data_IF_724736271911
#
_entry.id   IF_724736271911
#
_cell.length_a   1.000
_cell.length_b   1.000
_cell.length_c   1.000
_cell.angle_alpha   90.00
_cell.angle_beta   90.00
_cell.angle_gamma   90.00
#
_symmetry.space_group_name_H-M   'P 1'
#
loop_
_entity.id
_entity.type
_entity.pdbx_description
1 polymer ?
#
# COMPACT_ATOMS: atom_id res chain seq x y z
N UNK A 1 17.84 37.86 -14.00
CA UNK A 1 17.78 37.27 -13.05
C UNK A 1 15.80 36.52 -12.84
N UNK A 2 15.52 37.01 -14.29
CA UNK A 2 13.69 36.56 -14.68
C UNK A 2 13.66 35.20 -14.80
N UNK A 3 14.29 34.46 -16.40
CA UNK A 3 14.25 33.68 -16.55
C UNK A 3 14.66 32.08 -15.93
N UNK A 4 16.27 31.96 -15.84
CA UNK A 4 16.75 31.30 -15.23
C UNK A 4 16.22 30.49 -13.98
N UNK A 5 15.67 31.26 -12.63
CA UNK A 5 14.86 31.47 -11.52
C UNK A 5 13.71 31.00 -12.27
N UNK A 6 12.98 31.28 -12.85
CA UNK A 6 11.48 30.36 -13.29
C UNK A 6 11.38 29.09 -13.74
N UNK A 7 12.58 29.01 -14.95
CA UNK A 7 12.75 28.05 -15.21
C UNK A 7 13.39 26.65 -14.17
N UNK A 8 14.10 27.50 -13.86
CA UNK A 8 14.34 26.49 -12.41
C UNK A 8 13.53 26.08 -11.45
N UNK A 9 12.20 27.29 -10.77
CA UNK A 9 11.42 26.86 -10.24
C UNK A 9 10.51 25.89 -10.81
N UNK A 10 10.05 26.34 -11.96
CA UNK A 10 9.47 24.99 -12.81
C UNK A 10 9.93 23.75 -12.64
N UNK A 11 11.30 23.39 -12.98
CA UNK A 11 12.41 22.22 -12.80
C UNK A 11 12.36 21.42 -11.67
N UNK A 12 12.08 22.15 -10.60
CA UNK A 12 12.15 22.00 -9.01
C UNK A 12 10.68 21.49 -8.72
N UNK A 13 9.28 22.30 -9.69
CA UNK A 13 7.71 21.63 -9.34
C UNK A 13 7.85 20.67 -10.20
N UNK A 14 8.37 20.69 -11.39
CA UNK A 14 8.14 18.71 -11.58
C UNK A 14 8.76 17.86 -11.23
N UNK A 15 9.88 17.93 -10.32
CA UNK A 15 10.62 17.36 -9.80
C UNK A 15 9.78 16.48 -8.62
N UNK A 16 8.87 17.12 -7.89
CA UNK A 16 7.64 17.02 -7.05
C UNK A 16 6.91 16.08 -6.90
N UNK A 17 7.36 14.75 -7.96
CA UNK A 17 6.50 13.93 -8.59
C UNK A 17 6.25 12.93 -7.71
N UNK A 18 4.99 13.35 -7.34
CA UNK A 18 4.41 12.66 -6.25
C UNK A 18 4.72 11.17 -6.23
N UNK A 19 5.08 10.46 -5.40
CA UNK A 19 4.81 9.12 -5.00
C UNK A 19 3.55 8.93 -4.33
N UNK A 20 2.72 8.42 -5.98
CA UNK A 20 1.12 7.97 -5.38
C UNK A 20 1.41 6.52 -4.51
N UNK A 21 1.37 6.25 -3.33
CA UNK A 21 0.89 4.64 -3.17
C UNK A 21 -0.09 3.75 -3.98
N UNK A 22 -0.16 2.28 -3.45
CA UNK A 22 -1.06 1.44 -4.23
C UNK A 22 -1.98 1.69 -4.19
N UNK A 23 -3.62 1.31 -5.47
CA UNK A 23 -4.38 1.59 -4.90
C UNK A 23 -4.94 0.36 -5.22
N UNK A 24 -6.15 -0.37 -3.57
CA UNK A 24 -6.41 -1.55 -4.04
C UNK A 24 -8.30 -1.15 -3.84
N UNK A 25 -8.85 -1.88 -4.57
CA UNK A 25 -10.13 -1.89 -4.60
C UNK A 25 -11.08 -3.48 -3.57
N UNK A 26 -11.37 -2.46 -2.30
CA UNK A 26 -12.16 -3.48 -1.64
C UNK A 26 -12.65 -4.30 -2.17
N UNK A 27 -12.73 -5.66 -2.18
CA UNK A 27 -13.78 -6.60 -2.51
C UNK A 27 -13.43 -7.13 -4.32
N UNK A 28 -12.56 -6.25 -4.99
CA UNK A 28 -11.93 -6.56 -6.17
C UNK A 28 -12.98 -5.88 -7.48
N UNK A 29 -13.68 -7.18 -7.74
CA UNK A 29 -14.86 -6.84 -9.21
C UNK A 29 -15.79 -6.57 -8.30
N UNK A 30 -16.05 -7.37 -7.18
CA UNK A 30 -17.23 -7.48 -6.33
C UNK A 30 -17.76 -6.38 -5.42
N UNK A 31 -16.62 -5.52 -5.40
CA UNK A 31 -16.96 -4.31 -4.96
C UNK A 31 -17.25 -4.53 -3.25
N UNK A 32 -17.80 -3.21 -2.65
CA UNK A 32 -18.10 -3.61 -1.27
C UNK A 32 -19.55 -3.70 -1.19
N UNK A 33 -20.17 -5.22 -0.75
CA UNK A 33 -21.50 -5.47 -0.80
C UNK A 33 -21.61 -6.92 0.01
N UNK A 34 -22.93 -6.74 0.32
CA UNK A 34 -23.55 -8.04 1.04
C UNK A 34 -23.75 -9.27 0.05
N UNK A 35 -23.99 -9.36 -0.82
CA UNK A 35 -24.35 -10.01 -1.98
C UNK A 35 -22.77 -10.64 -2.38
N UNK A 36 -22.89 -12.30 -2.75
CA UNK A 36 -21.95 -13.05 -3.43
C UNK A 36 -21.21 -13.40 -2.05
N UNK A 37 -21.23 -13.47 -0.80
CA UNK A 37 -20.65 -13.88 0.23
C UNK A 37 -18.82 -13.69 -0.15
N UNK A 38 -18.61 -12.44 -0.31
CA UNK A 38 -17.08 -11.56 -0.24
C UNK A 38 -16.20 -12.21 0.93
N UNK A 39 -15.27 -12.87 0.57
CA UNK A 39 -14.72 -13.33 1.98
C UNK A 39 -13.50 -12.03 2.15
N UNK A 40 -13.88 -10.70 2.77
CA UNK A 40 -12.61 -9.90 3.32
C UNK A 40 -12.00 -9.88 4.05
N UNK A 41 -11.81 -10.56 5.02
CA UNK A 41 -10.89 -11.12 5.42
C UNK A 41 -9.37 -11.57 4.98
N UNK A 42 -9.93 -12.58 3.95
CA UNK A 42 -9.35 -13.56 3.19
C UNK A 42 -8.12 -12.25 1.92
N UNK A 43 -9.42 -11.38 1.10
CA UNK A 43 -9.05 -10.33 0.54
C UNK A 43 -8.31 -9.45 1.45
N UNK A 44 -8.17 -9.28 2.41
CA UNK A 44 -7.16 -8.31 2.92
C UNK A 44 -5.35 -8.64 3.18
N UNK A 45 -6.19 -10.08 3.90
CA UNK A 45 -4.40 -10.96 3.82
C UNK A 45 -3.96 -11.03 2.38
N UNK A 46 -4.89 -11.11 1.50
CA UNK A 46 -4.13 -11.35 0.24
C UNK A 46 -3.50 -10.15 -0.15
N UNK A 47 -3.89 -8.99 0.10
CA UNK A 47 -2.70 -7.64 -0.08
C UNK A 47 -1.76 -7.10 0.31
N UNK A 48 -0.68 -6.48 0.05
CA UNK A 48 0.42 -5.91 0.95
C UNK A 48 0.09 -4.83 0.95
N UNK A 49 -0.73 -4.00 1.69
CA UNK A 49 -1.31 -2.57 2.13
C UNK A 49 0.16 -1.69 3.04
N UNK A 50 0.43 -0.88 2.42
CA UNK A 50 1.82 -0.33 3.14
C UNK A 50 1.26 1.25 3.39
N UNK A 51 1.74 1.72 4.43
CA UNK A 51 1.70 3.37 4.54
C UNK A 51 1.68 4.44 2.97
N UNK A 52 1.06 4.82 2.78
CA UNK A 52 0.64 5.89 1.74
C UNK A 52 0.03 5.38 0.62
N UNK A 53 -0.69 4.31 0.77
CA UNK A 53 -1.57 3.23 0.43
C UNK A 53 -2.78 3.72 0.26
N UNK A 54 -3.90 3.88 -1.27
CA UNK A 54 -5.40 3.96 -0.96
C UNK A 54 -6.51 2.73 -1.12
N UNK A 55 -7.17 2.68 -0.28
CA UNK A 55 -8.04 1.95 -0.29
C UNK A 55 -9.85 2.42 -1.00
N UNK A 56 -9.91 1.39 -1.82
CA UNK A 56 -11.46 2.09 -2.21
C UNK A 56 -12.72 1.49 -2.03
N UNK A 57 -13.78 1.76 -1.90
CA UNK A 57 -14.75 1.10 -1.28
C UNK A 57 -15.61 2.05 -2.28
N UNK A 58 -16.33 1.11 -3.42
CA UNK A 58 -17.38 1.35 -4.53
C UNK A 58 -18.16 0.22 -4.05
N UNK A 59 -19.43 0.82 -4.15
CA UNK A 59 -20.77 0.40 -3.81
C UNK A 59 -21.78 1.11 -3.90
N UNK A 60 -23.33 0.80 -3.97
CA UNK A 60 -24.19 2.04 -3.70
C UNK A 60 -24.82 2.66 -2.58
N UNK A 61 -24.20 3.57 -2.64
CA UNK A 61 -24.54 4.70 -1.01
C UNK A 61 -25.77 4.41 -0.93
N UNK A 62 -26.92 4.23 -1.90
CA UNK A 62 -28.76 3.59 -1.00
C UNK A 62 -28.70 2.15 -0.10
N UNK A 63 -27.42 1.82 -0.42
CA UNK A 63 -27.76 0.40 0.02
C UNK A 63 -26.84 0.23 0.89
N UNK A 64 -25.45 1.06 1.23
CA UNK A 64 -24.32 0.45 1.59
C UNK A 64 -23.38 1.91 2.23
N UNK A 65 -22.43 1.70 3.44
CA UNK A 65 -22.02 3.27 3.48
C UNK A 65 -20.58 2.35 4.18
N UNK A 66 -19.62 3.21 4.20
CA UNK A 66 -18.68 3.09 5.00
C UNK A 66 -18.24 3.46 6.56
N UNK A 67 -18.29 2.73 7.28
CA UNK A 67 -17.65 3.40 8.75
C UNK A 67 -16.11 2.97 9.27
N UNK A 68 -15.47 3.75 9.26
CA UNK A 68 -14.22 3.64 10.39
C UNK A 68 -14.22 3.55 12.20
N UNK A 69 -13.90 2.00 12.40
CA UNK A 69 -14.16 1.95 13.77
C UNK A 69 -13.26 1.59 14.65
N UNK A 70 -13.57 1.68 15.82
CA UNK A 70 -12.50 0.78 16.90
C UNK A 70 -12.51 -0.44 16.74
N UNK A 71 -11.35 -1.33 17.51
CA UNK A 71 -11.42 -2.50 17.40
C UNK A 71 -12.73 -3.66 18.05
N UNK A 72 -13.28 -2.80 19.01
CA UNK A 72 -14.52 -2.78 20.15
C UNK A 72 -15.67 -3.06 19.17
N UNK A 73 -16.18 -1.87 18.37
CA UNK A 73 -17.00 -1.89 17.21
C UNK A 73 -16.65 -2.41 16.37
N UNK A 74 -15.92 -3.21 15.89
CA UNK A 74 -15.77 -3.64 14.69
C UNK A 74 -16.27 -5.51 15.07
N UNK A 75 -15.56 -5.43 15.94
CA UNK A 75 -16.15 -7.25 16.40
C UNK A 75 -17.65 -7.13 16.54
N UNK A 76 -18.33 -6.12 17.73
CA UNK A 76 -19.75 -6.20 17.64
C UNK A 76 -20.26 -6.24 17.05
N UNK A 77 -19.88 -4.93 15.96
CA UNK A 77 -20.73 -4.63 14.96
C UNK A 77 -21.90 -3.62 15.77
N UNK A 78 -21.60 -2.98 16.85
CA UNK A 78 -22.64 -2.14 17.46
C UNK A 78 -22.57 -1.11 17.36
N UNK A 79 -22.86 0.04 16.28
CA UNK A 79 -22.17 0.81 15.89
C UNK A 79 -22.96 2.30 17.39
N UNK A 80 -23.62 1.31 18.17
CA UNK A 80 -24.82 2.09 19.13
C UNK A 80 -23.48 2.64 20.34
N UNK A 81 -22.52 1.21 20.72
CA UNK A 81 -21.54 1.64 21.67
C UNK A 81 -20.80 2.29 21.53
N UNK A 82 -20.29 2.88 20.08
CA UNK A 82 -19.11 3.61 19.75
C UNK A 82 -19.89 4.64 18.76
N UNK A 83 -19.32 6.06 18.50
CA UNK A 83 -19.64 6.95 17.19
C UNK A 83 -18.64 6.65 16.56
N UNK A 84 -18.69 6.30 14.94
CA UNK A 84 -17.56 5.92 14.52
C UNK A 84 -16.75 7.05 13.99
N UNK A 85 -15.16 6.90 13.72
CA UNK A 85 -14.08 7.49 13.41
C UNK A 85 -14.31 8.83 11.96
N UNK A 86 -14.73 8.15 11.71
CA UNK A 86 -15.47 8.90 10.08
C UNK A 86 -16.49 8.29 9.66
N UNK A 87 -16.77 8.33 8.49
CA UNK A 87 -18.18 8.05 7.66
C UNK A 87 -17.92 8.25 6.46
N UNK A 88 -18.03 7.56 5.64
CA UNK A 88 -18.17 7.68 4.50
C UNK A 88 -19.35 7.43 3.60
N UNK A 89 -19.84 7.79 3.03
CA UNK A 89 -21.33 7.53 2.20
C UNK A 89 -21.30 8.33 -0.09
N UNK A 90 -20.20 8.25 -0.17
CA UNK A 90 -20.34 8.53 -1.66
C UNK A 90 -20.55 7.28 -2.91
N UNK A 91 -19.91 6.27 -2.64
CA UNK A 91 -20.52 4.97 -3.17
C UNK A 91 -19.23 4.71 -3.94
N UNK A 92 -18.54 5.67 -3.42
CA UNK A 92 -16.73 5.47 -4.64
C UNK A 92 -15.74 5.94 -3.55
N UNK A 93 -15.79 5.84 -2.51
CA UNK A 93 -14.80 6.18 -1.12
C UNK A 93 -13.04 5.96 -1.50
N UNK A 94 -12.41 6.96 -1.63
CA UNK A 94 -11.23 7.00 -1.80
C UNK A 94 -10.83 7.14 -0.18
N UNK A 95 -9.92 6.38 0.35
CA UNK A 95 -9.49 6.59 1.92
C UNK A 95 -8.23 6.27 1.68
N UNK A 96 -7.40 6.86 2.22
CA UNK A 96 -5.54 6.84 2.26
C UNK A 96 -5.33 6.43 3.87
N UNK A 97 -4.13 5.36 3.44
CA UNK A 97 -3.37 4.87 4.39
C UNK A 97 -2.67 5.44 4.97
N UNK A 98 -2.25 6.35 6.28
CA UNK A 98 -1.43 7.41 6.53
C UNK A 98 -1.12 6.67 7.98
N UNK A 99 -0.98 5.52 8.21
CA UNK A 99 -0.62 5.12 9.71
C UNK A 99 -0.69 3.38 10.00
N UNK A 100 1.01 2.85 10.52
CA UNK A 100 0.72 1.41 10.50
C UNK A 100 -0.45 0.90 11.53
N UNK A 101 -0.13 -0.13 11.60
CA UNK A 101 -1.58 -1.05 12.60
C UNK A 101 -2.83 -1.45 11.57
N UNK A 102 -3.89 -1.84 12.31
CA UNK A 102 -5.50 -1.98 12.25
C UNK A 102 -5.76 -0.64 11.80
N UNK A 103 -6.51 -1.04 10.79
CA UNK A 103 -7.96 -0.18 10.09
C UNK A 103 -8.93 -1.06 9.79
N UNK A 104 -9.98 -0.31 10.92
CA UNK A 104 -11.43 -1.50 10.73
C UNK A 104 -12.23 -0.25 10.29
N UNK A 105 -12.79 -1.13 9.51
CA UNK A 105 -13.81 -0.80 8.60
C UNK A 105 -15.53 -1.54 8.81
N UNK A 106 -16.39 -0.77 8.78
CA UNK A 106 -17.81 -1.65 8.77
C UNK A 106 -19.09 -0.77 7.31
N UNK A 107 -19.68 -1.64 7.56
CA UNK A 107 -21.09 -1.08 7.32
C UNK A 107 -21.94 -0.48 8.14
N UNK A 108 -22.73 0.43 8.29
CA UNK A 108 -23.76 0.86 9.11
C UNK A 108 -25.32 0.97 9.32
N UNK A 109 -25.02 -0.02 8.24
CA UNK A 109 -26.26 0.00 7.73
C UNK A 109 -27.12 -1.81 8.38
N UNK A 110 -28.05 -1.47 9.17
CA UNK A 110 -28.33 -2.28 10.23
C UNK A 110 -28.54 -4.16 9.17
N UNK A 111 -28.00 -4.46 10.10
CA UNK A 111 -27.63 -6.46 9.72
C UNK A 111 -26.50 -6.37 8.66
N UNK A 112 -26.01 -5.81 7.96
CA UNK A 112 -24.67 -5.67 6.71
C UNK A 112 -23.59 -6.27 7.42
N UNK A 113 -22.81 -5.48 8.49
CA UNK A 113 -22.07 -5.56 9.63
C UNK A 113 -21.78 -7.21 9.82
N UNK A 114 -23.13 -7.82 10.51
CA UNK A 114 -23.37 -9.08 11.02
C UNK A 114 -22.94 -10.07 9.83
N UNK A 115 -23.71 -9.78 8.59
CA UNK A 115 -23.63 -10.65 7.43
C UNK A 115 -22.42 -10.98 6.92
N UNK A 116 -20.98 -9.77 7.68
CA UNK A 116 -19.52 -9.67 6.91
C UNK A 116 -19.40 -8.72 6.25
N UNK A 117 -20.25 -7.54 5.85
CA UNK A 117 -19.73 -6.42 5.34
C UNK A 117 -19.09 -5.79 6.49
N UNK A 118 -17.56 -6.08 6.53
CA UNK A 118 -16.48 -5.77 7.35
C UNK A 118 -15.15 -6.38 6.95
N UNK A 119 -14.25 -4.78 7.50
CA UNK A 119 -12.63 -5.75 6.91
C UNK A 119 -11.65 -5.19 7.78
N UNK A 120 -10.77 -5.64 8.35
CA UNK A 120 -10.03 -5.36 8.77
C UNK A 120 -8.45 -5.12 7.89
N UNK A 121 -7.96 -4.36 7.68
CA UNK A 121 -6.32 -3.78 7.17
C UNK A 121 -4.96 -3.55 8.12
N UNK A 122 -4.55 -4.77 8.01
CA UNK A 122 -3.52 -4.70 9.02
C UNK A 122 -2.08 -4.12 8.32
N UNK A 123 -1.39 -2.67 8.64
CA UNK A 123 -0.47 -2.37 8.16
C UNK A 123 1.00 -2.41 9.12
N UNK A 124 1.42 -3.49 8.59
CA UNK A 124 2.75 -3.65 8.90
C UNK A 124 4.07 -2.79 9.04
N UNK A 125 4.62 -2.62 10.35
CA UNK A 125 6.15 -2.12 10.17
C UNK A 125 7.41 -3.32 9.73
N UNK A 126 7.13 -3.34 8.94
CA UNK A 126 8.79 -3.86 8.44
C UNK A 126 10.03 -3.09 9.09
N UNK A 127 10.11 -3.78 10.57
CA UNK A 127 11.46 -3.58 11.05
C UNK A 127 12.51 -4.00 10.03
N UNK A 128 13.35 -3.46 9.17
CA UNK A 128 14.61 -3.76 8.45
C UNK A 128 15.37 -4.99 9.67
N UNK A 129 15.18 -6.03 9.41
CA UNK A 129 15.51 -7.11 9.95
C UNK A 129 16.78 -6.93 9.30
N UNK A 130 17.80 -7.20 10.55
CA UNK A 130 18.81 -7.51 10.28
C UNK A 130 19.06 -8.36 9.09
N UNK A 131 19.93 -8.03 8.40
CA UNK A 131 20.33 -9.74 7.03
C UNK A 131 21.03 -11.00 8.01
N UNK A 132 20.18 -11.89 7.98
CA UNK A 132 21.09 -13.29 8.25
C UNK A 132 22.50 -13.45 8.63
N UNK A 133 23.22 -12.88 8.56
CA UNK A 133 24.21 -13.82 8.72
C UNK A 133 24.46 -15.04 8.29
N UNK A 134 25.03 -15.35 6.86
CA UNK A 134 25.33 -17.26 6.99
C UNK A 134 26.13 -17.67 7.82
N UNK A 135 25.59 -18.35 8.70
CA UNK A 135 26.31 -18.80 10.30
C UNK A 135 27.09 -20.27 9.20
N UNK A 136 28.52 -19.64 9.07
CA UNK A 136 28.90 -21.43 8.74
C UNK A 136 29.00 -22.17 9.65
N UNK A 137 28.14 -23.21 9.61
CA UNK A 137 27.87 -24.38 10.29
C UNK A 137 29.20 -25.11 9.67
N UNK A 138 30.37 -25.71 10.78
CA UNK A 138 31.91 -26.35 10.43
C UNK A 138 30.87 -28.26 10.55
N UNK A 139 31.35 -28.49 9.39
CA UNK A 139 31.26 -30.03 9.23
C UNK A 139 31.58 -29.82 7.75
N UNK A 140 32.86 -30.36 7.25
CA UNK A 140 32.96 -30.87 6.00
C UNK A 140 34.71 -31.39 6.20
N UNK A 141 34.21 -33.07 6.32
CA UNK A 141 34.98 -34.01 6.30
C UNK A 141 36.30 -34.13 4.78
N UNK A 142 37.08 -33.37 4.26
CA UNK A 142 37.98 -33.39 3.36
C UNK A 142 37.56 -33.20 2.14
N UNK A 143 37.51 -32.15 1.56
CA UNK A 143 37.62 -32.31 -0.04
C UNK A 143 39.05 -31.08 -0.38
N UNK A 144 40.23 -31.75 -0.79
CA UNK A 144 41.35 -31.30 -0.60
C UNK A 144 41.35 -29.86 -1.87
N UNK A 145 41.92 -28.38 -1.46
CA UNK A 145 43.14 -27.85 -2.39
C UNK A 145 42.09 -27.70 -4.12
N UNK A 146 42.30 -26.57 -4.26
CA UNK A 146 42.91 -25.74 -5.46
C UNK A 146 42.63 -23.90 -5.21
N UNK A 147 43.20 -23.37 -4.89
CA UNK A 147 43.16 -21.99 -4.39
C UNK A 147 43.24 -21.46 -6.18
N UNK A 148 42.49 -20.74 -7.06
CA UNK A 148 42.85 -19.44 -8.26
C UNK A 148 42.17 -18.45 -7.72
N UNK A 149 43.06 -17.21 -8.03
CA UNK A 149 42.75 -15.75 -8.20
C UNK A 149 41.74 -14.89 -8.96
N UNK A 150 41.45 -14.22 -8.33
CA UNK A 150 41.01 -12.81 -8.96
C UNK A 150 40.67 -12.62 -10.10
N UNK A 151 39.75 -11.95 -10.54
CA UNK A 151 39.72 -10.81 -10.95
C UNK A 151 38.16 -9.57 -10.82
N UNK A 152 38.38 -8.67 -10.76
CA UNK A 152 37.08 -7.35 -10.84
C UNK A 152 37.09 -7.33 -11.93
N UNK A 153 35.58 -6.51 -12.45
CA UNK A 153 35.26 -5.80 -13.49
C UNK A 153 34.70 -5.08 -13.53
N UNK A 154 34.70 -3.58 -12.94
CA UNK A 154 34.21 -2.37 -13.31
C UNK A 154 33.82 -2.26 -14.51
N UNK A 155 32.13 -2.43 -14.50
CA UNK A 155 31.84 -1.81 -16.22
C UNK A 155 30.92 -0.78 -16.03
N UNK A 156 31.49 0.57 -16.88
CA UNK A 156 30.73 1.47 -17.15
C UNK A 156 29.94 1.34 -18.26
N UNK A 157 29.04 1.98 -18.55
CA UNK A 157 28.22 2.35 -19.95
C UNK A 157 27.46 3.68 -19.44
N UNK A 158 27.87 5.06 -19.78
CA UNK A 158 27.49 6.44 -19.98
C UNK A 158 27.16 5.87 -21.64
N UNK A 159 25.67 7.06 -21.62
CA UNK A 159 25.57 7.23 -23.24
C UNK A 159 24.85 8.62 -22.90
N UNK A 160 25.27 9.45 -23.35
CA UNK A 160 24.46 11.03 -23.86
C UNK A 160 24.11 10.45 -24.90
N UNK A 161 22.56 11.36 -24.97
CA UNK A 161 22.01 12.08 -26.04
C UNK A 161 21.86 13.50 -26.35
N UNK A 162 22.66 13.88 -26.83
CA UNK A 162 23.04 15.24 -28.09
C UNK A 162 21.78 15.99 -27.93
N UNK A 163 22.38 17.42 -27.76
CA UNK A 163 20.91 18.81 -28.38
C UNK A 163 21.55 18.69 -29.89
N UNK A 164 21.00 19.04 -30.42
CA UNK A 164 20.79 19.59 -31.75
C UNK A 164 20.68 21.05 -31.96
N UNK A 165 21.36 21.46 -31.88
CA UNK A 165 21.08 23.35 -32.51
C UNK A 165 21.66 23.33 -33.52
N UNK A 166 20.90 23.50 -34.82
CA UNK A 166 21.52 24.30 -35.73
C UNK A 166 20.44 25.71 -35.90
N UNK A 167 21.54 26.53 -36.57
CA UNK A 167 21.17 28.33 -36.79
C UNK A 167 19.98 28.27 -38.21
N UNK A 168 19.28 29.22 -38.22
CA UNK A 168 19.36 30.49 -38.85
C UNK A 168 18.60 31.80 -38.94
#
# INVERSE_FOLDING_TARGET
MSFVQRNVVLLVTMMMMMCEGAVYKVGDSAGWTTLGKVDYKNWASSKNIIVGDTIIFEYNPQYHNVMRVTNETYKSCNVSEGTPLETFNSGNDSIKINSYGHHYFICGIPGHCQEGLKIDVNVIRVSATKTPTPSMDDKCPNCSNKASPFMASFGLIGLAMSFLALAA
#
